data_IF_685118347906
#
_entry.id   IF_685118347906
#
_cell.length_a   1.000
_cell.length_b   1.000
_cell.length_c   1.000
_cell.angle_alpha   90.00
_cell.angle_beta   90.00
_cell.angle_gamma   90.00
#
_symmetry.space_group_name_H-M   'P 1'
#
loop_
_entity.id
_entity.type
_entity.pdbx_description
1 polymer ?
#
# COMPACT_ATOMS: atom_id res chain seq x y z
N UNK A 1 -21.17 9.99 -9.50
CA UNK A 1 -20.68 9.64 -10.81
C UNK A 1 -19.31 9.08 -10.58
N UNK A 2 -19.43 7.84 -11.78
CA UNK A 2 -17.84 7.24 -12.12
C UNK A 2 -16.98 8.32 -12.41
N UNK A 3 -15.85 9.18 -11.36
CA UNK A 3 -15.43 10.18 -11.95
C UNK A 3 -13.83 10.30 -11.57
N UNK A 4 -12.91 11.09 -11.71
CA UNK A 4 -11.11 11.33 -10.94
C UNK A 4 -11.61 11.43 -9.91
N UNK A 5 -12.94 12.17 -9.20
CA UNK A 5 -12.98 12.77 -7.55
C UNK A 5 -13.42 10.77 -6.63
N UNK A 6 -14.56 10.18 -7.56
CA UNK A 6 -14.58 8.97 -6.52
C UNK A 6 -13.70 8.56 -6.83
N UNK A 7 -12.37 7.90 -7.60
CA UNK A 7 -11.03 7.33 -7.67
C UNK A 7 -10.30 7.74 -6.69
N UNK A 8 -10.29 9.23 -6.56
CA UNK A 8 -9.37 9.77 -5.41
C UNK A 8 -9.92 9.31 -3.96
N UNK A 9 -10.90 9.12 -3.73
CA UNK A 9 -11.90 9.14 -2.70
C UNK A 9 -11.30 7.61 -2.09
N UNK A 10 -11.71 6.63 -3.05
CA UNK A 10 -11.48 5.52 -3.24
C UNK A 10 -10.53 5.11 -2.62
N UNK A 11 -9.39 5.70 -3.49
CA UNK A 11 -7.32 5.52 -3.24
C UNK A 11 -7.73 5.68 -1.70
N UNK A 12 -7.68 7.28 -1.03
CA UNK A 12 -7.76 7.61 0.34
C UNK A 12 -8.54 6.88 0.95
N UNK A 13 -9.52 5.94 0.98
CA UNK A 13 -9.91 5.01 1.72
C UNK A 13 -9.73 3.64 1.69
N UNK A 14 -8.76 3.19 0.56
CA UNK A 14 -8.11 1.64 0.82
C UNK A 14 -7.12 1.97 1.48
N UNK A 15 -6.04 3.28 1.48
CA UNK A 15 -5.28 3.96 2.47
C UNK A 15 -5.40 3.61 3.95
N UNK A 16 -6.74 4.32 4.37
CA UNK A 16 -7.16 4.74 5.47
C UNK A 16 -7.30 3.14 6.42
N UNK A 17 -8.10 2.03 5.20
CA UNK A 17 -7.88 0.46 5.87
C UNK A 17 -6.86 0.32 6.02
N UNK A 18 -5.81 0.19 4.74
CA UNK A 18 -4.75 -0.16 5.21
C UNK A 18 -3.63 0.05 6.73
N UNK A 19 -3.94 1.89 6.63
CA UNK A 19 -2.84 2.19 7.81
C UNK A 19 -3.63 1.54 9.14
N UNK A 20 -4.69 1.55 9.57
CA UNK A 20 -5.89 1.02 10.40
C UNK A 20 -5.13 -0.12 11.00
N UNK A 21 -5.22 -1.11 10.07
CA UNK A 21 -4.77 -2.50 9.69
C UNK A 21 -3.54 -2.28 10.56
N UNK A 22 -2.57 -1.72 9.93
CA UNK A 22 -0.79 -1.50 10.21
C UNK A 22 -0.82 -1.39 12.05
N UNK A 23 -1.63 -0.08 12.23
CA UNK A 23 -2.02 0.07 13.72
C UNK A 23 -2.89 -0.41 14.85
N UNK A 24 -3.44 -1.21 14.28
CA UNK A 24 -4.25 -2.34 15.21
C UNK A 24 -3.30 -3.09 15.95
N UNK A 25 -3.92 -3.02 17.26
CA UNK A 25 -3.08 -3.95 18.35
C UNK A 25 -3.86 -5.63 18.58
N UNK A 26 -4.97 -5.37 18.01
CA UNK A 26 -6.05 -6.16 18.70
C UNK A 26 -5.75 -6.94 17.06
N UNK A 27 -4.88 -8.87 17.34
CA UNK A 27 -5.30 -9.55 16.06
C UNK A 27 -6.56 -9.70 14.55
N UNK A 28 -7.41 -10.28 15.48
CA UNK A 28 -8.56 -10.03 14.95
C UNK A 28 -8.76 -8.92 13.97
N UNK A 29 -8.73 -7.21 14.32
CA UNK A 29 -9.35 -6.45 13.92
C UNK A 29 -8.38 -6.00 13.53
N UNK A 30 -6.71 -6.15 13.36
CA UNK A 30 -5.77 -5.80 12.21
C UNK A 30 -6.41 -6.79 10.55
N UNK A 31 -6.14 -8.11 11.17
CA UNK A 31 -6.55 -8.99 9.87
C UNK A 31 -7.79 -8.89 8.86
N UNK A 32 -8.62 -8.20 10.04
CA UNK A 32 -10.33 -7.83 9.57
C UNK A 32 -10.19 -6.20 8.39
N UNK A 33 -9.44 -5.73 9.31
CA UNK A 33 -8.87 -4.49 8.70
C UNK A 33 -8.35 -4.19 7.54
N UNK A 34 -6.78 -5.27 7.40
CA UNK A 34 -6.18 -5.42 6.51
C UNK A 34 -7.24 -6.31 5.01
N UNK A 35 -7.89 -6.97 5.39
CA UNK A 35 -8.63 -7.69 4.74
C UNK A 35 -9.62 -7.03 3.78
N UNK A 36 -10.26 -6.18 4.57
CA UNK A 36 -11.24 -5.06 4.00
C UNK A 36 -10.01 -4.09 3.02
N UNK A 37 -9.16 -3.64 2.87
CA UNK A 37 -8.52 -3.13 2.66
C UNK A 37 -8.05 -3.83 0.97
N UNK A 38 -7.99 -4.79 0.87
CA UNK A 38 -8.11 -5.81 0.01
C UNK A 38 -9.28 -5.73 -0.95
N UNK A 39 -10.35 -5.54 -0.15
CA UNK A 39 -11.22 -5.51 -0.87
C UNK A 39 -11.39 -4.30 -1.51
N UNK A 40 -11.09 -3.53 -0.97
CA UNK A 40 -10.73 -1.68 -1.43
C UNK A 40 -10.28 -1.36 -2.27
N UNK A 41 -9.03 -1.93 -2.54
CA UNK A 41 -7.97 -1.69 -3.38
C UNK A 41 -8.62 -2.89 -4.89
N UNK A 42 -9.27 -3.43 -4.69
CA UNK A 42 -10.14 -4.34 -5.78
C UNK A 42 -11.04 -3.38 -6.44
N UNK A 43 -11.77 -2.60 -5.32
CA UNK A 43 -12.58 -1.48 -5.83
C UNK A 43 -11.72 -0.75 -6.22
N UNK A 44 -10.63 -0.41 -5.85
CA UNK A 44 -10.26 1.10 -7.00
C UNK A 44 -9.08 0.45 -7.89
N UNK A 45 -9.22 -1.04 -8.32
CA UNK A 45 -9.10 -1.85 -9.92
C UNK A 45 -9.96 -1.36 -10.47
N UNK A 46 -11.22 -2.17 -10.34
CA UNK A 46 -12.22 -1.87 -11.06
C UNK A 46 -13.04 -0.44 -11.59
N UNK A 47 -12.37 0.86 -10.35
CA UNK A 47 -12.66 2.32 -11.35
C UNK A 47 -11.70 2.41 -12.13
N UNK A 48 -10.26 2.10 -11.63
CA UNK A 48 -8.80 2.02 -12.40
C UNK A 48 -9.82 1.93 -14.49
N UNK A 49 -9.78 0.27 -14.33
CA UNK A 49 -10.23 -0.48 -15.43
C UNK A 49 -11.42 1.05 -16.21
N UNK A 50 -12.47 0.88 -15.59
CA UNK A 50 -13.53 0.85 -16.15
C UNK A 50 -13.29 3.18 -16.06
N UNK A 51 -12.47 3.53 -15.37
CA UNK A 51 -12.56 5.18 -16.14
C UNK A 51 -11.21 5.32 -17.60
N UNK A 52 -10.80 4.22 -17.51
CA UNK A 52 -9.57 4.10 -18.81
C UNK A 52 -10.65 3.79 -19.83
N UNK A 53 -11.23 2.39 -19.29
CA UNK A 53 -12.23 2.15 -20.71
C UNK A 53 -12.91 3.31 -21.41
N UNK A 54 -13.54 4.17 -20.81
CA UNK A 54 -14.68 5.32 -20.66
C UNK A 54 -13.52 6.43 -21.13
N UNK A 55 -12.69 6.27 -21.48
CA UNK A 55 -11.64 7.43 -21.89
C UNK A 55 -11.46 8.74 -20.45
N UNK A 56 -11.70 8.08 -19.49
CA UNK A 56 -11.54 9.30 -18.34
C UNK A 56 -10.55 9.66 -17.74
N UNK A 57 -9.96 10.75 -17.89
CA UNK A 57 -8.34 10.65 -16.73
C UNK A 57 -8.41 10.79 -15.26
N UNK A 58 -7.61 10.09 -14.87
CA UNK A 58 -7.69 9.82 -13.35
C UNK A 58 -6.07 10.12 -12.76
N UNK A 59 -6.33 10.59 -11.37
CA UNK A 59 -5.11 10.57 -10.57
C UNK A 59 -4.87 10.13 -9.63
N UNK A 60 -3.68 10.19 -8.28
CA UNK A 60 -3.64 9.48 -7.41
C UNK A 60 -3.55 11.08 -6.22
N UNK A 61 -4.08 12.25 -6.18
CA UNK A 61 -4.35 13.09 -6.20
C UNK A 61 -5.26 12.87 -4.84
N UNK A 62 -4.71 13.62 -3.47
CA UNK A 62 -5.06 13.70 -2.29
C UNK A 62 -5.92 14.89 -1.45
N UNK A 63 -6.73 14.88 -1.16
CA UNK A 63 -7.46 16.04 -0.13
C UNK A 63 -6.11 16.15 0.82
N UNK A 64 -5.87 17.79 0.76
CA UNK A 64 -4.75 18.34 1.45
C UNK A 64 -5.16 18.08 3.40
N UNK A 65 -6.48 17.90 3.28
CA UNK A 65 -6.73 17.61 5.23
C UNK A 65 -6.54 15.77 5.05
N UNK A 66 -6.36 14.97 4.25
CA UNK A 66 -6.15 13.70 4.07
C UNK A 66 -5.21 13.11 5.02
N UNK A 67 -5.21 12.20 6.17
CA UNK A 67 -4.24 11.85 6.63
C UNK A 67 -4.26 10.70 7.57
N UNK A 68 -3.06 9.76 8.07
CA UNK A 68 -3.50 8.77 8.42
C UNK A 68 -3.09 8.60 10.07
N UNK A 69 -2.67 9.36 10.72
CA UNK A 69 -2.12 9.87 11.85
C UNK A 69 -3.29 10.32 13.20
N UNK A 70 -3.30 9.91 14.14
CA UNK A 70 -4.60 9.87 14.82
C UNK A 70 -3.91 9.51 15.97
N UNK A 71 -4.48 10.10 17.21
CA UNK A 71 -4.06 10.02 18.50
C UNK A 71 -4.62 8.91 19.41
N UNK A 72 -5.74 8.48 18.67
CA UNK A 72 -6.69 7.30 19.43
C UNK A 72 -6.98 6.22 18.18
N UNK A 73 -7.08 5.07 18.65
CA UNK A 73 -7.64 3.92 17.79
C UNK A 73 -9.39 4.42 16.84
N UNK A 74 -9.68 4.84 18.15
CA UNK A 74 -11.37 5.47 18.40
C UNK A 74 -11.23 6.89 17.59
N UNK A 75 -10.46 7.73 17.17
CA UNK A 75 -10.79 8.16 16.55
C UNK A 75 -10.36 8.06 14.37
N UNK A 76 -9.24 7.25 14.36
CA UNK A 76 -8.81 7.03 13.65
C UNK A 76 -10.64 5.81 12.43
N UNK A 77 -10.91 5.50 13.37
CA UNK A 77 -12.18 4.43 13.23
C UNK A 77 -13.14 5.64 12.75
N UNK A 78 -13.31 6.10 13.41
CA UNK A 78 -14.46 7.77 13.28
C UNK A 78 -14.28 8.06 12.04
N UNK A 79 -13.03 8.46 11.65
CA UNK A 79 -12.89 8.83 10.39
C UNK A 79 -12.94 8.13 9.44
N UNK A 80 -12.79 6.64 9.68
CA UNK A 80 -13.24 5.74 8.10
C UNK A 80 -14.35 5.49 8.40
N UNK A 81 -15.27 5.58 9.03
CA UNK A 81 -16.87 5.71 8.96
C UNK A 81 -17.23 6.62 8.53
N UNK A 82 -17.17 8.12 8.86
CA UNK A 82 -17.70 9.43 8.08
C UNK A 82 -16.96 9.37 6.59
N UNK A 83 -15.88 9.07 6.17
CA UNK A 83 -16.02 8.75 5.19
C UNK A 83 -16.32 7.80 3.69
N UNK A 84 -16.44 6.81 4.58
CA UNK A 84 -17.20 5.86 3.97
C UNK A 84 -18.61 5.89 4.10
N UNK A 85 -19.01 6.90 4.70
CA UNK A 85 -20.31 7.65 4.84
C UNK A 85 -20.32 8.43 3.13
N UNK A 86 -19.42 9.30 3.44
CA UNK A 86 -19.43 10.14 2.06
C UNK A 86 -19.07 9.86 1.08
N UNK A 87 -18.02 8.37 0.79
CA UNK A 87 -18.32 7.33 -0.26
C UNK A 87 -19.67 7.34 -0.80
N UNK A 88 -20.64 6.94 -0.02
CA UNK A 88 -21.90 6.26 -0.38
C UNK A 88 -22.62 7.78 -1.49
N UNK A 89 -22.44 8.59 -0.51
CA UNK A 89 -22.82 9.61 -1.34
C UNK A 89 -23.25 9.64 -3.12
N UNK A 90 -21.48 9.47 -3.29
CA UNK A 90 -20.88 9.78 -4.52
C UNK A 90 -21.15 8.45 -5.02
N UNK A 91 -21.43 7.67 -4.82
CA UNK A 91 -22.15 6.31 -5.58
C UNK A 91 -23.05 6.82 -6.84
N UNK A 92 -23.15 6.75 -8.01
CA UNK A 92 -23.75 6.30 -8.87
C UNK A 92 -24.75 4.90 -8.76
N UNK A 93 -25.71 4.80 -9.97
CA UNK A 93 -26.94 3.29 -9.85
C UNK A 93 -25.92 2.46 -10.64
N UNK A 94 -24.94 2.56 -10.83
CA UNK A 94 -24.28 1.41 -11.78
C UNK A 94 -24.04 0.28 -10.94
N UNK A 95 -24.08 -0.96 -11.63
CA UNK A 95 -23.82 -1.97 -11.13
C UNK A 95 -22.33 -1.94 -10.21
N UNK A 96 -22.02 -1.42 -10.50
CA UNK A 96 -20.05 -1.09 -9.69
C UNK A 96 -20.22 -0.67 -8.90
N UNK A 97 -20.94 0.28 -8.65
CA UNK A 97 -21.38 1.21 -7.18
C UNK A 97 -22.04 0.44 -6.42
N UNK A 98 -23.59 0.10 -7.19
CA UNK A 98 -23.95 -1.32 -5.91
C UNK A 98 -23.07 -2.20 -5.72
N UNK A 99 -22.51 -2.88 -6.62
CA UNK A 99 -21.36 -4.14 -6.11
C UNK A 99 -20.28 -3.31 -4.92
N UNK A 100 -20.07 -2.48 -4.76
CA UNK A 100 -19.04 -1.80 -3.91
C UNK A 100 -19.79 -1.36 -2.66
N UNK A 101 -20.51 -0.53 -2.57
CA UNK A 101 -22.07 -0.19 -1.53
C UNK A 101 -21.95 -1.76 -0.71
N UNK A 102 -22.43 -2.53 -1.14
CA UNK A 102 -23.03 -3.53 -1.17
C UNK A 102 -21.50 -4.84 0.36
N UNK A 103 -20.61 -4.82 -0.43
CA UNK A 103 -19.20 -4.34 0.06
C UNK A 103 -19.18 -3.85 1.59
N UNK A 104 -19.16 -2.74 0.93
CA UNK A 104 -18.69 -1.83 2.10
C UNK A 104 -20.22 -1.40 3.33
N UNK A 105 -20.69 -1.83 2.99
CA UNK A 105 -22.22 -2.14 4.14
C UNK A 105 -21.50 -3.00 5.29
N UNK A 106 -21.22 -4.32 4.79
CA UNK A 106 -20.20 -5.13 5.62
C UNK A 106 -19.60 -4.38 6.66
N UNK A 107 -18.57 -3.72 5.95
CA UNK A 107 -17.52 -2.74 6.53
C UNK A 107 -17.80 -1.83 7.43
N UNK A 108 -18.72 -1.28 6.99
CA UNK A 108 -19.10 -0.15 7.98
C UNK A 108 -19.90 -0.77 8.91
N UNK A 109 -20.69 -1.46 9.31
CA UNK A 109 -20.94 -2.45 10.06
C UNK A 109 -19.92 -3.32 11.23
N UNK A 110 -18.80 -3.48 10.71
CA UNK A 110 -17.33 -4.30 11.25
C UNK A 110 -16.85 -2.58 12.42
N UNK A 111 -16.55 -1.93 11.75
CA UNK A 111 -16.23 -0.65 11.52
C UNK A 111 -16.99 0.33 13.02
N UNK A 112 -18.35 0.50 12.54
CA UNK A 112 -18.91 0.91 14.29
C UNK A 112 -18.99 0.08 15.68
N UNK A 113 -18.62 -1.56 15.28
CA UNK A 113 -18.64 -2.47 16.50
C UNK A 113 -17.45 -2.00 17.11
N UNK A 114 -16.04 -2.11 16.09
CA UNK A 114 -15.34 -1.31 16.74
C UNK A 114 -15.03 -0.10 17.36
N UNK A 115 -15.40 0.52 17.35
CA UNK A 115 -15.51 2.06 17.93
C UNK A 115 -15.87 2.30 19.23
N UNK A 116 -16.55 1.14 19.90
CA UNK A 116 -16.90 1.12 21.16
C UNK A 116 -15.60 1.13 22.36
N UNK A 117 -14.21 0.49 21.73
CA UNK A 117 -13.24 -0.01 22.46
C UNK A 117 -12.18 0.01 22.81
N UNK A 118 -11.85 1.87 22.01
CA UNK A 118 -10.53 1.78 21.92
C UNK A 118 -10.44 3.95 22.18
N UNK A 119 -9.94 3.83 23.74
CA UNK A 119 -9.69 5.18 24.36
C UNK A 119 -8.22 5.41 24.36
N UNK A 120 -7.27 4.13 24.18
CA UNK A 120 -5.66 4.20 24.72
C UNK A 120 -5.20 5.10 23.09
N UNK A 121 -4.07 5.97 23.96
CA UNK A 121 -3.17 6.52 22.63
C UNK A 121 -2.65 5.65 21.45
N UNK A 122 -2.64 5.85 20.33
CA UNK A 122 -1.64 4.76 19.40
C UNK A 122 -0.52 5.38 19.65
N UNK A 123 0.75 4.41 19.56
CA UNK A 123 1.90 4.66 19.81
C UNK A 123 2.69 4.66 18.60
N UNK A 124 1.72 3.69 17.47
CA UNK A 124 2.46 4.37 15.97
C UNK A 124 2.83 5.11 15.30
N UNK A 125 2.45 6.37 16.15
CA UNK A 125 3.18 7.46 15.21
C UNK A 125 3.60 8.64 15.93
N UNK A 126 4.04 7.75 17.23
CA UNK A 126 4.98 8.64 18.78
C UNK A 126 6.19 9.03 18.39
N UNK A 127 6.85 8.80 17.20
CA UNK A 127 8.47 9.00 16.78
C UNK A 127 9.48 8.16 18.01
N UNK A 128 8.59 7.54 18.77
CA UNK A 128 9.63 6.82 19.87
C UNK A 128 11.23 5.79 19.00
N UNK A 129 10.94 5.93 17.96
CA UNK A 129 12.43 5.15 16.71
C UNK A 129 12.71 3.81 17.70
N UNK A 130 12.19 2.97 18.33
CA UNK A 130 12.18 2.07 19.18
C UNK A 130 11.69 0.88 18.74
N UNK A 131 12.54 -0.19 18.50
CA UNK A 131 12.31 -1.62 18.16
C UNK A 131 11.50 -1.69 19.56
N UNK A 132 11.04 -3.01 19.62
CA UNK A 132 10.24 -3.49 20.67
C UNK A 132 10.72 -4.51 21.49
N UNK A 133 11.42 -5.74 20.28
CA UNK A 133 11.55 -6.91 20.55
C UNK A 133 13.57 -7.12 20.63
N UNK A 134 14.13 -6.52 20.66
CA UNK A 134 15.33 -6.03 20.84
C UNK A 134 15.98 -4.50 21.17
N UNK A 135 17.35 -4.61 21.74
CA UNK A 135 18.01 -3.34 21.79
C UNK A 135 18.70 -2.89 20.83
N UNK A 136 18.32 -2.49 19.72
CA UNK A 136 19.37 -1.82 18.99
C UNK A 136 19.92 -0.59 18.74
N UNK A 137 21.43 -0.96 18.48
CA UNK A 137 22.26 0.60 19.01
C UNK A 137 21.73 1.48 17.66
N UNK A 138 22.44 2.75 17.99
CA UNK A 138 21.76 3.91 17.11
C UNK A 138 22.63 3.98 15.60
N UNK A 139 23.07 2.93 15.28
CA UNK A 139 23.44 2.58 14.24
C UNK A 139 22.76 1.67 13.16
N UNK A 140 22.00 0.98 14.21
CA UNK A 140 21.46 -0.18 13.48
C UNK A 140 19.68 0.10 13.52
N UNK A 141 19.60 1.41 14.74
CA UNK A 141 18.40 1.92 14.49
C UNK A 141 18.00 2.88 13.64
N UNK A 142 19.30 3.80 13.09
CA UNK A 142 19.01 4.40 11.99
C UNK A 142 19.08 3.96 10.81
N UNK A 143 19.87 2.79 10.63
CA UNK A 143 20.02 1.88 9.18
C UNK A 143 18.41 1.13 9.18
N UNK A 144 18.29 0.89 9.91
CA UNK A 144 16.59 0.03 9.86
C UNK A 144 15.18 1.28 9.40
N UNK A 145 15.56 2.51 10.40
CA UNK A 145 14.49 3.66 9.76
C UNK A 145 14.68 3.90 8.80
N UNK A 146 15.81 4.06 8.22
CA UNK A 146 16.20 4.36 6.67
C UNK A 146 15.35 3.94 5.93
N UNK A 147 15.92 2.59 5.80
CA UNK A 147 15.34 1.38 4.85
C UNK A 147 13.72 1.55 5.10
N UNK A 148 13.55 1.16 6.04
CA UNK A 148 11.63 0.94 6.46
C UNK A 148 11.01 2.41 5.52
N UNK A 149 11.41 3.67 5.75
CA UNK A 149 11.16 4.71 4.41
C UNK A 149 10.95 4.42 3.29
N UNK A 150 12.42 4.44 3.15
CA UNK A 150 12.63 3.84 1.59
C UNK A 150 12.09 3.51 1.29
N UNK A 151 11.46 2.00 1.19
CA UNK A 151 10.80 0.58 0.86
C UNK A 151 9.63 0.60 1.22
N UNK A 152 9.22 1.18 2.44
CA UNK A 152 7.07 1.41 2.34
C UNK A 152 7.29 2.32 1.42
N UNK A 153 7.82 3.55 0.95
CA UNK A 153 7.70 4.10 -0.09
C UNK A 153 7.41 3.91 -1.05
N UNK A 154 8.61 3.09 -1.54
CA UNK A 154 8.69 2.64 -3.01
C UNK A 154 7.78 1.64 -2.89
N UNK A 155 7.07 0.66 -2.13
CA UNK A 155 6.51 -0.45 -2.49
C UNK A 155 4.74 0.22 -2.96
N UNK A 156 4.50 1.18 -2.04
CA UNK A 156 3.33 2.13 -2.15
C UNK A 156 3.60 2.38 -3.52
N UNK A 157 4.65 3.06 -3.99
CA UNK A 157 4.75 3.82 -5.52
C UNK A 157 4.73 2.78 -6.22
N UNK A 158 5.11 1.46 -6.06
CA UNK A 158 4.98 0.44 -6.89
C UNK A 158 3.55 -0.31 -7.38
N UNK A 159 2.71 -0.28 -6.46
CA UNK A 159 1.21 -0.92 -6.16
C UNK A 159 0.96 0.21 -7.17
N UNK A 160 0.78 1.37 -7.21
CA UNK A 160 -0.09 2.28 -7.83
C UNK A 160 0.79 2.57 -9.23
N UNK A 161 1.88 2.47 -9.76
CA UNK A 161 2.49 2.41 -11.04
C UNK A 161 1.74 0.92 -11.74
N UNK A 162 1.82 0.20 -11.29
CA UNK A 162 1.33 -1.20 -11.28
C UNK A 162 0.09 -1.41 -11.76
N UNK A 163 -0.56 -1.14 -11.17
CA UNK A 163 -2.45 -0.82 -11.47
C UNK A 163 -2.63 0.60 -12.45
N UNK A 164 -1.82 1.28 -12.70
CA UNK A 164 -2.30 2.37 -13.67
C UNK A 164 -1.57 1.20 -14.87
N UNK A 165 -0.49 0.60 -14.99
CA UNK A 165 -0.12 -0.63 -16.45
C UNK A 165 -1.33 -1.51 -16.46
N UNK A 166 -1.47 -1.74 -15.29
CA UNK A 166 -2.31 -3.17 -15.56
C UNK A 166 -3.86 -2.77 -16.05
N UNK A 167 -4.59 -1.52 -16.11
CA UNK A 167 -5.45 -1.13 -16.67
C UNK A 167 -5.34 -1.18 -17.73
N UNK A 168 -4.38 -0.87 -18.54
CA UNK A 168 -3.36 -0.95 -20.10
C UNK A 168 -3.29 -1.89 -20.24
N UNK A 169 -2.99 -3.31 -19.97
CA UNK A 169 -2.11 -4.44 -20.07
C UNK A 169 -2.95 -4.86 -21.45
N UNK A 170 -2.49 -5.25 -22.49
CA UNK A 170 -2.72 -5.38 -23.49
C UNK A 170 -2.88 -7.18 -23.92
N UNK A 171 -2.17 -7.99 -22.79
CA UNK A 171 -1.98 -9.19 -23.01
C UNK A 171 -2.50 -9.49 -21.78
N UNK A 172 -2.31 -11.20 -21.72
CA UNK A 172 -2.60 -12.04 -20.44
C UNK A 172 -1.40 -12.14 -19.60
N UNK A 173 -0.24 -12.32 -20.44
CA UNK A 173 1.10 -12.04 -19.60
C UNK A 173 1.30 -10.61 -19.15
N UNK A 174 1.19 -9.80 -19.50
CA UNK A 174 1.26 -8.52 -19.05
C UNK A 174 -0.01 -8.15 -17.53
N UNK A 175 -1.08 -8.63 -18.17
CA UNK A 175 -1.86 -8.68 -16.59
C UNK A 175 -1.50 -9.32 -15.49
N UNK A 176 -1.31 -10.32 -16.09
CA UNK A 176 -0.63 -11.61 -14.70
C UNK A 176 0.61 -10.69 -13.94
N UNK A 177 1.38 -10.59 -14.81
CA UNK A 177 2.74 -10.09 -14.02
C UNK A 177 2.73 -8.77 -13.53
N UNK A 178 1.68 -7.67 -13.53
CA UNK A 178 1.45 -6.69 -12.94
C UNK A 178 0.45 -7.06 -12.06
N UNK A 179 0.17 -7.85 -11.64
CA UNK A 179 -0.71 -8.64 -10.79
C UNK A 179 0.18 -9.12 -9.96
N UNK A 180 1.51 -10.45 -10.31
CA UNK A 180 1.65 -10.61 -9.10
C UNK A 180 2.84 -9.30 -8.50
N UNK A 181 3.11 -8.60 -9.29
CA UNK A 181 4.07 -7.36 -8.58
C UNK A 181 2.80 -6.45 -7.81
N UNK A 182 1.96 -6.04 -8.13
CA UNK A 182 1.02 -5.93 -6.90
C UNK A 182 0.76 -6.62 -5.66
N UNK A 183 0.61 -7.90 -5.99
CA UNK A 183 0.41 -8.99 -4.53
C UNK A 183 1.63 -8.96 -3.70
N UNK A 184 2.58 -8.58 -4.50
CA UNK A 184 4.68 -9.12 -3.65
C UNK A 184 4.42 -7.54 -3.05
N UNK A 185 4.16 -6.38 -3.47
CA UNK A 185 4.65 -4.74 -2.89
C UNK A 185 3.47 -4.51 -1.77
N UNK A 186 2.36 -5.49 -2.28
CA UNK A 186 1.17 -5.18 -0.87
C UNK A 186 1.54 -6.13 0.54
N UNK A 187 2.30 -7.38 0.16
CA UNK A 187 3.20 -7.90 1.11
C UNK A 187 4.42 -7.60 1.90
N UNK A 188 5.52 -6.60 1.06
CA UNK A 188 6.08 -5.80 1.57
C UNK A 188 5.68 -4.26 2.22
N UNK A 189 4.62 -3.69 1.41
CA UNK A 189 4.23 -2.34 1.68
C UNK A 189 3.55 -3.21 3.48
N UNK A 190 3.10 -4.19 3.40
CA UNK A 190 2.36 -4.33 4.91
C UNK A 190 3.37 -4.90 5.95
N UNK A 191 4.70 -5.45 5.45
CA UNK A 191 5.71 -5.70 6.13
C UNK A 191 6.39 -4.48 6.77
N UNK A 192 6.48 -4.35 6.13
CA UNK A 192 7.17 -2.58 6.25
C UNK A 192 6.65 -1.66 7.31
N UNK A 193 5.30 -1.41 6.93
CA UNK A 193 4.53 -0.59 7.97
C UNK A 193 4.07 -1.11 8.99
N UNK A 194 4.33 -2.06 9.11
CA UNK A 194 3.52 -3.25 10.80
C UNK A 194 5.07 -2.90 11.42
N UNK A 195 6.07 -2.88 10.65
CA UNK A 195 7.62 -2.59 11.40
C UNK A 195 7.43 -1.14 11.98
N UNK A 196 7.39 0.12 11.38
CA UNK A 196 6.93 1.41 11.54
C UNK A 196 6.39 1.91 12.64
N UNK A 197 5.06 0.83 12.60
CA UNK A 197 3.84 1.07 13.68
C UNK A 197 4.84 0.62 14.77
N UNK A 198 5.17 -0.66 15.08
CA UNK A 198 6.23 -1.08 16.22
C UNK A 198 7.14 -0.05 17.04
N UNK A 199 7.67 0.66 15.71
CA UNK A 199 8.51 1.50 16.24
C UNK A 199 8.16 3.23 16.16
N UNK A 200 7.27 3.19 16.38
CA UNK A 200 6.22 4.86 16.24
C UNK A 200 6.47 6.04 15.25
N UNK A 201 6.70 5.56 14.19
CA UNK A 201 7.10 5.81 12.79
C UNK A 201 6.33 5.74 11.88
N UNK A 202 4.90 5.16 11.77
CA UNK A 202 4.21 5.09 10.37
C UNK A 202 3.90 6.23 10.09
N UNK A 203 4.06 6.35 8.90
CA UNK A 203 4.20 8.02 8.03
C UNK A 203 3.46 7.29 6.80
N UNK A 204 2.74 8.10 6.27
CA UNK A 204 1.94 8.31 4.89
C UNK A 204 2.96 8.35 3.94
N UNK A 205 2.84 7.99 3.20
CA UNK A 205 4.03 8.10 1.90
C UNK A 205 3.57 8.93 1.20
N UNK A 206 4.53 9.60 0.34
CA UNK A 206 4.08 11.04 -0.68
C UNK A 206 2.95 10.83 -1.53
N UNK A 207 2.59 11.89 -1.99
CA UNK A 207 1.62 11.39 -3.13
C UNK A 207 2.23 11.34 -4.33
N UNK A 208 2.07 10.64 -5.26
CA UNK A 208 2.37 10.30 -6.67
C UNK A 208 1.73 11.24 -7.57
N UNK A 209 3.35 11.96 -8.18
CA UNK A 209 2.56 13.39 -9.57
C UNK A 209 2.44 12.28 -10.30
N UNK A 210 1.86 12.31 -11.22
CA UNK A 210 1.57 12.18 -13.01
C UNK A 210 2.26 11.50 -13.64
N UNK A 211 3.88 12.26 -13.49
CA UNK A 211 5.20 11.67 -14.02
C UNK A 211 5.80 10.68 -13.86
N UNK A 212 5.47 10.11 -12.67
CA UNK A 212 5.60 8.97 -11.83
C UNK A 212 5.21 7.68 -12.39
N UNK A 213 3.85 7.55 -13.06
CA UNK A 213 3.14 6.67 -13.52
C UNK A 213 2.22 6.32 -14.27
N UNK A 214 2.90 7.74 -15.34
CA UNK A 214 2.45 7.86 -16.90
C UNK A 214 4.00 7.40 -17.47
N UNK A 215 4.29 6.06 -17.21
CA UNK A 215 5.75 5.44 -17.80
C UNK A 215 5.51 5.63 -19.58
N UNK A 216 6.56 6.78 -19.90
CA UNK A 216 6.34 6.62 -21.03
C UNK A 216 7.52 5.91 -22.29
N UNK A 217 8.26 5.35 -20.92
CA UNK A 217 9.59 4.40 -21.44
C UNK A 217 9.33 2.98 -20.45
N UNK A 218 8.89 2.10 -21.25
CA UNK A 218 8.80 0.83 -20.32
C UNK A 218 9.92 0.13 -20.50
N UNK A 219 10.74 -0.14 -21.06
CA UNK A 219 11.86 -0.68 -21.30
C UNK A 219 13.04 -0.27 -20.30
N UNK A 220 12.84 1.28 -20.40
CA UNK A 220 13.88 2.01 -19.34
C UNK A 220 13.17 2.06 -17.34
N UNK A 221 12.27 1.80 -17.68
CA UNK A 221 11.11 2.08 -16.26
C UNK A 221 11.52 0.53 -15.70
N UNK A 222 11.64 -1.23 -16.21
CA UNK A 222 11.76 -2.05 -16.25
C UNK A 222 12.95 -2.80 -15.74
N UNK A 223 14.02 -2.06 -16.49
CA UNK A 223 15.69 -1.64 -16.35
C UNK A 223 15.93 -1.26 -15.47
N UNK A 224 15.06 0.07 -14.86
CA UNK A 224 15.56 0.55 -14.12
C UNK A 224 15.03 -0.18 -12.27
N UNK A 225 14.29 -0.79 -12.66
CA UNK A 225 13.77 -1.22 -11.39
C UNK A 225 14.41 -2.47 -11.28
N UNK A 226 14.84 -3.27 -12.01
CA UNK A 226 15.65 -4.12 -11.96
C UNK A 226 16.49 -3.64 -11.07
N UNK A 227 17.47 -3.22 -11.56
CA UNK A 227 18.53 -2.46 -11.18
C UNK A 227 18.11 -1.97 -9.69
N UNK A 228 17.36 -1.38 -9.24
CA UNK A 228 16.55 -1.01 -7.91
C UNK A 228 16.34 -2.06 -7.17
N UNK A 229 15.86 -3.18 -7.57
CA UNK A 229 15.71 -4.14 -6.79
C UNK A 229 17.12 -5.11 -6.62
N UNK A 230 17.93 -5.28 -7.31
CA UNK A 230 19.47 -5.70 -7.32
C UNK A 230 19.80 -4.86 -6.02
N UNK A 231 19.91 -3.61 -5.83
CA UNK A 231 20.66 -2.76 -4.81
C UNK A 231 19.39 -2.91 -3.34
N UNK A 232 18.31 -2.98 -3.36
CA UNK A 232 17.18 -3.27 -2.20
C UNK A 232 17.98 -4.87 -1.71
N UNK A 233 18.77 -5.52 -2.57
CA UNK A 233 18.67 -6.68 -1.94
C UNK A 233 20.27 -6.79 -1.14
N UNK A 234 21.16 -6.11 -2.27
CA UNK A 234 22.52 -5.77 -0.94
C UNK A 234 22.01 -5.15 0.19
N UNK A 235 21.29 -4.03 0.15
CA UNK A 235 20.84 -3.46 1.74
C UNK A 235 20.12 -4.22 2.63
N UNK A 236 19.18 -5.14 2.28
CA UNK A 236 18.62 -6.47 2.79
C UNK A 236 20.16 -6.88 3.52
N UNK A 237 20.76 -7.52 2.22
CA UNK A 237 21.95 -8.59 3.08
C UNK A 237 22.97 -7.53 3.95
N UNK A 238 23.46 -5.91 3.84
CA UNK A 238 23.68 -5.60 4.60
C UNK A 238 23.19 -5.49 6.19
N UNK A 239 21.65 -5.00 6.50
CA UNK A 239 21.08 -4.93 7.36
C UNK A 239 21.01 -6.77 8.18
N UNK A 240 20.79 -7.18 7.24
CA UNK A 240 20.90 -8.46 8.19
C UNK A 240 22.44 -9.47 8.92
N UNK A 241 23.35 -8.37 8.26
CA UNK A 241 24.38 -9.07 9.31
C UNK A 241 24.79 -8.11 10.16
N UNK A 242 24.22 -7.64 10.12
CA UNK A 242 24.67 -6.14 11.21
C UNK A 242 23.54 -5.97 12.43
N UNK A 243 22.69 -6.44 12.22
CA UNK A 243 21.07 -6.46 13.15
C UNK A 243 21.59 -7.76 13.88
N UNK A 244 21.55 -7.66 15.17
CA UNK A 244 21.60 -8.31 16.05
C UNK A 244 20.65 -9.01 16.83
N UNK A 245 19.59 -8.60 16.50
CA UNK A 245 18.06 -9.68 16.53
C UNK A 245 18.05 -10.78 15.39
N UNK A 246 17.98 -11.85 16.01
CA UNK A 246 18.03 -12.89 14.52
C UNK A 246 16.48 -12.77 14.17
N UNK A 247 15.22 -12.45 14.61
CA UNK A 247 14.29 -12.49 13.98
C UNK A 247 14.28 -11.43 12.48
N UNK A 248 14.21 -10.00 13.31
CA UNK A 248 14.74 -9.18 12.22
C UNK A 248 16.04 -9.90 11.34
N UNK A 249 16.71 -10.25 11.37
CA UNK A 249 18.06 -10.38 10.35
C UNK A 249 17.12 -11.68 9.20
N UNK A 250 16.56 -12.68 9.91
CA UNK A 250 16.03 -13.87 9.23
C UNK A 250 14.77 -13.21 8.56
N UNK A 251 14.21 -11.83 8.72
CA UNK A 251 13.28 -11.34 7.93
C UNK A 251 13.89 -10.43 6.96
N UNK A 252 14.98 -9.89 7.04
CA UNK A 252 15.67 -9.62 5.99
C UNK A 252 16.39 -10.21 4.99
N UNK A 253 16.34 -11.52 5.58
CA UNK A 253 17.31 -12.51 4.58
C UNK A 253 15.77 -13.35 3.38
N UNK A 254 14.28 -13.30 4.17
CA UNK A 254 13.55 -13.57 3.39
C UNK A 254 12.94 -12.76 2.66
N UNK A 255 13.10 -11.99 2.81
CA UNK A 255 12.83 -10.38 1.41
C UNK A 255 13.79 -10.32 0.84
N UNK A 256 14.99 -10.69 0.86
CA UNK A 256 15.84 -10.55 -0.07
C UNK A 256 16.03 -11.75 -1.21
N UNK A 257 15.12 -12.63 -0.85
CA UNK A 257 14.57 -14.07 -1.47
C UNK A 257 13.43 -13.65 -2.17
N UNK A 258 12.60 -12.80 -1.92
CA UNK A 258 11.56 -12.39 -2.50
C UNK A 258 11.75 -10.93 -4.01
N UNK A 259 12.71 -10.43 -3.39
CA UNK A 259 13.32 -9.52 -4.30
C UNK A 259 14.02 -10.40 -5.53
N UNK A 260 14.34 -11.33 -5.28
CA UNK A 260 14.83 -12.04 -6.56
C UNK A 260 13.59 -12.47 -7.69
N UNK A 261 12.33 -12.73 -6.92
CA UNK A 261 11.49 -13.00 -7.59
C UNK A 261 10.79 -12.11 -8.42
N UNK A 262 10.41 -11.23 -8.04
CA UNK A 262 10.50 -9.52 -8.45
C UNK A 262 11.42 -9.32 -9.86
N UNK A 263 12.04 -9.51 -9.78
CA UNK A 263 13.58 -9.25 -11.26
C UNK A 263 13.20 -10.28 -11.96
N UNK A 264 12.78 -11.46 -11.43
CA UNK A 264 12.39 -12.41 -12.87
C UNK A 264 11.16 -11.88 -13.75
N UNK A 265 9.98 -11.37 -12.34
CA UNK A 265 8.76 -10.98 -13.48
C UNK A 265 8.94 -9.75 -14.22
N UNK A 266 9.87 -8.99 -14.00
CA UNK A 266 10.26 -7.81 -14.49
C UNK A 266 11.33 -8.07 -15.73
N UNK A 267 12.03 -9.28 -15.47
CA UNK A 267 12.51 -9.62 -17.22
C UNK A 267 11.98 -10.47 -18.11
N UNK A 268 10.67 -11.25 -17.35
CA UNK A 268 9.41 -11.57 -18.02
C UNK A 268 8.85 -10.52 -18.78
N UNK A 269 8.03 -9.37 -18.10
CA UNK A 269 8.26 -8.74 -18.64
C UNK A 269 8.53 -7.92 -20.27
N UNK A 270 10.11 -7.21 -19.64
CA UNK A 270 10.84 -6.66 -21.25
C UNK A 270 11.12 -7.96 -21.83
N UNK A 271 10.70 -9.19 -22.28
CA UNK A 271 10.25 -10.66 -23.36
C UNK A 271 9.06 -9.73 -23.74
N UNK A 272 7.88 -8.99 -23.56
CA UNK A 272 6.73 -9.01 -24.44
C UNK A 272 6.80 -8.11 -25.66
N UNK A 273 7.86 -6.93 -25.49
CA UNK A 273 8.55 -6.00 -26.67
C UNK A 273 6.98 -5.18 -27.27
N UNK A 274 6.02 -5.11 -26.78
CA UNK A 274 4.66 -4.34 -27.23
C UNK A 274 4.43 -3.83 -25.83
N UNK A 275 4.89 -2.50 -25.65
CA UNK A 275 3.74 -1.45 -24.64
C UNK A 275 3.13 -0.49 -25.51
N UNK A 276 2.24 -0.34 -25.39
CA UNK A 276 1.32 1.00 -25.94
C UNK A 276 1.22 1.67 -24.26
N UNK A 277 0.91 2.91 -25.29
CA UNK A 277 1.05 3.92 -24.09
C UNK A 277 -0.18 4.72 -23.85
#
# INVERSE_FOLDING_TARGET
MRDAELFRHKHQFWLRLAYLSFSADEPCVKNRLYEFSQIEFRHLKWLCETLYADGIPYDYHRDGAFGVEFHTFGDALRAAVDELGSLHERYDDSVLCERMRTDERFILSFLKECQGTTAQPLRTFDRSRRWPDASLNNEQTDALTLFLFEESYKEYELILIYLYRLARATTAAQSSSFTDLIEESHFHLRSFSEMMAKMGILALPRELHPRTYEITDMEKFLRNGIVEEENAKEECRRLSSVITDPKLSSFFEFINFQESYHIEIMKKLLEEREWKN
#
